data_IF_417855922180
#
_entry.id   IF_417855922180
#
_cell.length_a   1.000
_cell.length_b   1.000
_cell.length_c   1.000
_cell.angle_alpha   90.00
_cell.angle_beta   90.00
_cell.angle_gamma   90.00
#
_symmetry.space_group_name_H-M   'P 1'
#
loop_
_entity.id
_entity.type
_entity.pdbx_description
1 polymer ?
#
# COMPACT_ATOMS: atom_id res chain seq x y z
N UNK A 1 -18.86 -75.45 21.30
CA UNK A 1 -19.28 -76.27 22.96
C UNK A 1 -17.71 -76.00 23.51
N UNK A 2 -17.80 -75.49 23.96
CA UNK A 2 -17.19 -75.26 25.68
C UNK A 2 -17.10 -73.62 26.53
N UNK A 3 -17.92 -73.62 27.08
CA UNK A 3 -17.93 -72.64 28.21
C UNK A 3 -16.75 -72.53 29.03
N UNK A 4 -16.25 -71.50 29.50
CA UNK A 4 -15.01 -71.37 30.66
C UNK A 4 -15.16 -69.67 30.89
N UNK A 5 -15.46 -69.64 31.96
CA UNK A 5 -15.25 -68.18 32.90
C UNK A 5 -13.99 -67.20 32.14
N UNK A 6 -13.67 -66.35 32.55
CA UNK A 6 -14.16 -65.44 33.82
C UNK A 6 -13.96 -63.62 33.30
N UNK A 7 -14.01 -62.69 33.83
CA UNK A 7 -14.57 -61.86 35.07
C UNK A 7 -15.69 -60.82 35.00
N UNK A 8 -16.33 -60.19 35.90
CA UNK A 8 -17.44 -59.27 36.09
C UNK A 8 -16.38 -58.01 36.98
N UNK A 9 -16.27 -56.84 36.24
CA UNK A 9 -15.63 -55.62 37.07
C UNK A 9 -16.69 -54.51 36.60
N UNK A 10 -17.43 -54.11 37.72
CA UNK A 10 -18.41 -53.01 37.25
C UNK A 10 -17.95 -51.95 38.25
N UNK A 11 -17.06 -51.01 37.20
CA UNK A 11 -16.40 -50.17 37.85
C UNK A 11 -17.52 -48.71 38.06
N UNK A 12 -18.67 -48.55 39.17
CA UNK A 12 -19.35 -47.75 39.02
C UNK A 12 -18.46 -46.15 39.42
N UNK A 13 -17.88 -45.60 38.31
CA UNK A 13 -17.32 -44.25 37.87
C UNK A 13 -18.88 -43.00 38.52
N UNK A 14 -19.06 -42.73 39.11
CA UNK A 14 -19.86 -41.59 39.10
C UNK A 14 -19.41 -40.26 38.83
N UNK A 15 -20.17 -40.33 37.55
CA UNK A 15 -20.14 -38.60 37.21
C UNK A 15 -20.96 -37.71 37.62
N UNK A 16 -20.06 -37.27 38.35
CA UNK A 16 -19.52 -35.99 38.79
C UNK A 16 -20.24 -35.08 37.65
N UNK A 17 -21.21 -34.83 36.84
CA UNK A 17 -21.53 -33.77 36.11
C UNK A 17 -21.52 -32.95 37.08
N UNK A 18 -20.97 -31.49 37.14
CA UNK A 18 -21.35 -30.48 37.28
C UNK A 18 -21.36 -29.63 36.50
N UNK A 19 -22.75 -28.74 36.46
CA UNK A 19 -23.04 -28.19 35.34
C UNK A 19 -22.46 -27.01 35.23
N UNK A 20 -21.09 -26.82 34.60
CA UNK A 20 -20.66 -25.75 34.30
C UNK A 20 -22.09 -24.91 33.24
N UNK A 21 -22.90 -24.12 33.74
CA UNK A 21 -23.98 -23.66 33.73
C UNK A 21 -22.95 -22.32 33.20
N UNK A 22 -22.47 -22.51 31.35
CA UNK A 22 -21.75 -21.18 30.97
C UNK A 22 -23.79 -20.03 30.94
N UNK A 23 -23.77 -19.74 31.91
CA UNK A 23 -25.04 -19.02 31.90
C UNK A 23 -24.91 -18.21 30.94
N UNK A 24 -25.82 -18.34 29.77
CA UNK A 24 -25.97 -16.88 28.77
C UNK A 24 -26.85 -16.30 29.66
N UNK A 25 -25.64 -15.36 29.85
CA UNK A 25 -26.62 -13.95 30.32
C UNK A 25 -27.23 -13.35 29.52
N UNK A 26 -28.91 -12.94 29.99
CA UNK A 26 -29.42 -12.42 29.37
C UNK A 26 -29.52 -11.37 28.31
N UNK A 27 -29.32 -11.16 26.92
CA UNK A 27 -29.27 -10.69 26.10
C UNK A 27 -29.72 -9.21 25.81
N UNK A 28 -29.33 -8.49 27.31
CA UNK A 28 -29.72 -7.02 27.31
C UNK A 28 -29.71 -6.66 26.10
N UNK A 29 -30.92 -5.97 25.80
CA UNK A 29 -31.52 -5.32 24.39
C UNK A 29 -30.85 -3.84 24.66
N UNK A 30 -29.53 -3.90 23.56
CA UNK A 30 -29.18 -3.01 23.26
C UNK A 30 -29.87 -1.61 22.67
N UNK A 31 -29.50 -0.59 23.48
CA UNK A 31 -30.34 0.74 22.94
C UNK A 31 -29.09 1.24 22.01
N UNK A 32 -29.34 1.40 20.53
CA UNK A 32 -28.64 1.43 19.37
C UNK A 32 -28.83 3.59 19.97
N UNK A 33 -27.99 4.20 19.13
CA UNK A 33 -28.17 5.43 19.09
C UNK A 33 -28.88 6.49 18.35
N UNK A 34 -30.01 7.28 18.25
CA UNK A 34 -30.81 7.41 16.85
C UNK A 34 -29.79 8.41 16.47
N UNK A 35 -30.05 7.67 14.87
CA UNK A 35 -29.48 7.92 13.90
C UNK A 35 -30.93 8.25 12.74
N UNK A 36 -30.77 9.85 12.92
CA UNK A 36 -31.77 10.91 12.23
C UNK A 36 -32.12 10.35 10.84
N UNK A 37 -33.05 10.29 10.32
CA UNK A 37 -33.21 10.20 8.79
C UNK A 37 -33.81 11.49 8.30
N UNK A 38 -33.24 11.52 7.22
CA UNK A 38 -33.22 12.84 6.41
C UNK A 38 -33.95 12.58 4.92
N UNK A 39 -35.01 13.20 4.04
CA UNK A 39 -35.35 13.18 2.98
C UNK A 39 -34.59 13.19 1.66
N UNK A 40 -33.37 12.41 1.81
CA UNK A 40 -32.68 12.53 0.82
C UNK A 40 -33.32 11.21 -0.30
N UNK A 41 -33.44 11.74 -1.89
CA UNK A 41 -33.92 11.02 -2.31
C UNK A 41 -33.05 11.11 -3.96
N UNK A 42 -32.44 10.16 -4.23
CA UNK A 42 -31.67 10.15 -5.43
C UNK A 42 -32.43 9.20 -6.67
N UNK A 43 -31.78 9.59 -7.81
CA UNK A 43 -32.45 9.08 -9.24
C UNK A 43 -31.34 8.48 -10.16
N UNK A 44 -31.75 7.34 -10.15
CA UNK A 44 -31.48 6.08 -11.04
C UNK A 44 -31.92 5.97 -12.40
N UNK A 45 -32.03 6.21 -13.41
CA UNK A 45 -32.15 6.62 -14.84
C UNK A 45 -34.31 6.91 -14.62
N UNK A 46 -34.32 6.81 -13.74
CA UNK A 46 -35.98 7.34 -13.36
C UNK A 46 -36.59 6.38 -12.33
N UNK A 47 -35.71 5.74 -11.23
CA UNK A 47 -35.61 5.24 -10.43
C UNK A 47 -35.52 5.70 -9.23
N UNK A 48 -36.35 6.21 -8.30
CA UNK A 48 -36.34 7.25 -7.10
C UNK A 48 -35.55 5.99 -5.89
N UNK A 49 -34.63 6.49 -5.47
CA UNK A 49 -33.89 5.62 -3.98
C UNK A 49 -33.60 6.49 -2.91
N UNK A 50 -34.26 6.02 -1.85
CA UNK A 50 -34.35 6.85 -0.75
C UNK A 50 -32.53 6.57 0.23
N UNK A 51 -31.99 8.01 0.56
CA UNK A 51 -30.87 7.49 1.10
C UNK A 51 -31.03 8.33 2.74
N UNK A 52 -31.62 7.83 3.65
CA UNK A 52 -32.02 8.35 5.01
C UNK A 52 -30.83 8.70 5.72
N UNK A 53 -29.73 8.52 5.33
CA UNK A 53 -28.33 8.58 6.20
C UNK A 53 -27.24 9.84 5.20
N UNK A 54 -27.59 9.99 4.32
CA UNK A 54 -26.70 10.66 3.51
C UNK A 54 -25.90 11.70 4.15
N UNK A 55 -26.15 12.43 5.46
CA UNK A 55 -25.97 13.60 6.04
C UNK A 55 -24.65 12.68 6.54
N UNK A 56 -24.45 11.59 7.08
CA UNK A 56 -23.07 10.96 7.25
C UNK A 56 -21.95 11.00 6.74
N UNK A 57 -21.96 11.25 5.01
CA UNK A 57 -20.59 11.16 4.20
C UNK A 57 -20.45 12.32 4.21
N UNK A 58 -20.79 13.76 5.30
CA UNK A 58 -19.76 14.67 5.39
C UNK A 58 -18.89 14.29 6.69
N UNK A 59 -17.83 14.05 6.30
CA UNK A 59 -16.70 13.23 7.13
C UNK A 59 -16.16 14.67 8.13
N UNK A 60 -16.70 15.41 7.83
CA UNK A 60 -15.93 17.06 8.81
C UNK A 60 -17.31 17.76 9.50
N UNK A 61 -18.56 17.19 9.81
CA UNK A 61 -19.41 17.87 10.44
C UNK A 61 -19.85 17.10 11.81
N UNK A 62 -19.90 18.36 12.42
CA UNK A 62 -20.12 18.20 14.15
C UNK A 62 -20.89 16.74 14.60
N UNK A 63 -22.13 16.94 13.79
CA UNK A 63 -23.05 16.20 13.67
C UNK A 63 -22.37 14.51 13.55
N UNK A 64 -21.77 14.04 12.43
CA UNK A 64 -20.83 12.83 11.92
C UNK A 64 -20.26 12.82 13.21
N UNK A 65 -19.29 13.41 13.53
CA UNK A 65 -18.20 13.30 14.36
C UNK A 65 -19.06 12.65 16.08
N UNK A 66 -20.05 13.18 16.41
CA UNK A 66 -21.32 13.26 17.17
C UNK A 66 -21.94 11.14 17.46
N UNK A 67 -21.93 11.33 15.93
CA UNK A 67 -22.65 10.30 16.08
C UNK A 67 -21.92 8.89 16.24
N UNK A 68 -20.93 8.98 15.37
CA UNK A 68 -19.92 8.23 15.15
C UNK A 68 -18.93 8.47 17.00
N UNK A 69 -19.18 8.67 17.94
CA UNK A 69 -18.78 8.63 19.30
C UNK A 69 -20.11 7.94 19.93
N UNK A 70 -20.92 8.26 19.85
CA UNK A 70 -22.00 7.65 20.26
C UNK A 70 -21.99 6.24 19.59
N UNK A 71 -22.16 5.68 18.32
CA UNK A 71 -21.39 4.27 18.33
C UNK A 71 -20.49 3.75 19.02
N UNK A 72 -19.54 4.68 18.56
CA UNK A 72 -18.20 3.91 19.82
C UNK A 72 -18.73 4.25 21.44
N UNK A 73 -19.49 4.47 21.94
CA UNK A 73 -19.55 4.65 23.20
C UNK A 73 -19.88 3.33 23.91
N UNK A 74 -21.31 2.85 23.13
CA UNK A 74 -22.23 1.41 22.82
C UNK A 74 -21.14 0.10 22.46
N UNK A 75 -20.70 0.42 21.27
CA UNK A 75 -19.52 -0.46 21.08
C UNK A 75 -18.43 -1.12 22.03
N UNK A 76 -17.89 0.06 22.44
CA UNK A 76 -16.72 -0.34 23.46
C UNK A 76 -17.12 -0.76 25.07
N UNK A 77 -18.64 0.01 25.21
CA UNK A 77 -19.66 -0.73 26.34
C UNK A 77 -19.86 -1.75 26.00
N UNK A 78 -20.35 -2.66 25.51
CA UNK A 78 -20.22 -4.32 25.22
C UNK A 78 -19.50 -4.84 25.31
N UNK A 79 -18.26 -4.11 24.08
CA UNK A 79 -16.79 -4.93 24.81
C UNK A 79 -16.26 -4.57 25.87
N UNK A 80 -16.59 -4.23 26.56
CA UNK A 80 -16.04 -4.15 27.90
C UNK A 80 -16.64 -5.04 28.72
N UNK A 81 -17.64 -5.26 28.38
CA UNK A 81 -18.74 -6.13 29.13
C UNK A 81 -17.99 -8.02 29.27
N UNK A 82 -17.55 -7.81 27.87
CA UNK A 82 -16.61 -9.43 27.96
C UNK A 82 -15.79 -9.80 28.68
N UNK A 83 -16.41 -10.61 29.32
CA UNK A 83 -14.87 -11.21 30.69
C UNK A 83 -13.77 -11.30 30.00
N UNK A 84 -13.52 -12.20 29.28
CA UNK A 84 -12.51 -12.71 28.69
C UNK A 84 -11.68 -12.14 27.39
N UNK A 85 -12.23 -10.87 27.23
CA UNK A 85 -11.70 -10.21 26.38
C UNK A 85 -10.07 -9.79 27.00
N UNK A 86 -10.15 -9.59 28.36
CA UNK A 86 -8.52 -9.01 28.64
C UNK A 86 -7.17 -10.33 28.48
N UNK A 87 -8.07 -11.51 28.58
CA UNK A 87 -6.97 -12.37 28.37
C UNK A 87 -6.72 -13.01 27.31
N UNK A 88 -7.48 -12.71 26.01
CA UNK A 88 -7.55 -12.47 24.96
C UNK A 88 -6.59 -11.64 24.06
N UNK A 89 -6.38 -10.39 24.94
CA UNK A 89 -5.54 -9.23 24.77
C UNK A 89 -4.05 -10.02 24.99
N UNK A 90 -4.40 -10.11 26.39
CA UNK A 90 -2.41 -11.08 26.96
C UNK A 90 -2.08 -12.35 25.82
N UNK A 91 -3.10 -13.14 25.42
CA UNK A 91 -2.74 -14.12 24.50
C UNK A 91 -1.99 -13.70 23.25
N UNK A 92 -2.94 -12.89 22.48
CA UNK A 92 -2.43 -12.70 21.38
C UNK A 92 -1.03 -11.63 21.45
N UNK A 93 -1.05 -10.75 22.38
CA UNK A 93 0.42 -9.79 22.96
C UNK A 93 1.32 -10.57 23.65
N UNK A 94 1.05 -11.77 24.33
CA UNK A 94 2.42 -13.06 24.41
C UNK A 94 2.77 -14.11 23.00
N UNK A 95 1.66 -13.48 22.26
CA UNK A 95 2.06 -14.60 20.85
C UNK A 95 3.01 -13.66 20.05
N UNK A 96 2.41 -12.80 19.76
CA UNK A 96 3.17 -11.67 19.01
C UNK A 96 4.44 -10.51 19.19
N UNK A 97 4.84 -11.07 20.78
CA UNK A 97 5.56 -10.41 21.69
C UNK A 97 7.58 -11.30 20.71
N UNK A 98 7.46 -11.26 19.62
CA UNK A 98 9.12 -11.85 19.43
C UNK A 98 9.36 -11.16 18.19
N UNK A 99 10.82 -11.38 17.91
CA UNK A 99 11.74 -10.53 16.96
C UNK A 99 10.87 -10.87 15.61
N UNK A 100 11.26 -10.03 14.97
CA UNK A 100 10.79 -9.96 13.46
C UNK A 100 12.10 -9.19 12.35
N UNK A 101 12.21 -10.01 11.29
CA UNK A 101 13.10 -9.39 10.33
C UNK A 101 12.77 -9.48 9.25
N UNK A 102 12.77 -8.60 8.42
CA UNK A 102 12.54 -8.75 6.80
C UNK A 102 13.68 -9.32 6.62
N UNK A 103 13.63 -9.65 5.14
CA UNK A 103 14.93 -9.67 4.29
C UNK A 103 15.76 -8.87 3.89
N UNK A 104 17.26 -9.07 4.03
CA UNK A 104 17.79 -7.98 3.66
C UNK A 104 17.98 -7.70 2.46
N UNK A 105 18.05 -6.49 1.94
CA UNK A 105 18.45 -5.80 0.87
C UNK A 105 19.43 -4.83 0.60
N UNK A 106 20.73 -4.59 0.02
CA UNK A 106 21.53 -3.73 -0.22
C UNK A 106 21.48 -2.66 -1.10
N UNK A 107 22.11 -1.73 -1.18
CA UNK A 107 21.53 -0.29 -1.19
C UNK A 107 23.20 0.60 -1.17
N UNK A 108 24.20 0.47 -2.21
CA UNK A 108 25.29 0.97 -2.11
C UNK A 108 26.35 0.13 -1.12
N UNK A 109 26.70 0.87 -0.35
CA UNK A 109 28.07 0.18 0.70
C UNK A 109 27.23 -0.53 2.05
N UNK A 110 25.80 -0.60 1.84
CA UNK A 110 25.13 -0.76 2.95
C UNK A 110 23.55 -1.91 2.79
N UNK A 111 24.18 -2.50 3.60
CA UNK A 111 23.02 -4.06 4.21
C UNK A 111 21.86 -3.45 5.23
N UNK A 112 20.77 -3.23 4.30
CA UNK A 112 19.33 -2.60 4.64
C UNK A 112 18.23 -3.74 5.41
N UNK A 113 17.68 -3.81 6.68
CA UNK A 113 16.91 -4.95 6.84
C UNK A 113 16.16 -4.35 7.93
N UNK A 114 14.45 -4.44 7.67
CA UNK A 114 13.54 -4.01 8.41
C UNK A 114 14.02 -5.24 10.10
N UNK A 115 13.83 -4.58 11.11
CA UNK A 115 13.77 -5.80 12.56
C UNK A 115 12.55 -4.50 13.30
N UNK A 116 11.48 -5.62 13.73
CA UNK A 116 10.88 -5.17 15.18
C UNK A 116 11.17 -6.36 16.27
N UNK A 117 10.96 -5.43 17.44
CA UNK A 117 11.35 -5.99 18.65
C UNK A 117 10.80 -7.16 19.20
N UNK A 118 9.20 -7.08 18.73
CA UNK A 118 8.05 -7.71 19.19
C UNK A 118 6.80 -6.81 19.19
N UNK A 119 6.71 -5.98 20.21
CA UNK A 119 5.63 -4.68 20.14
C UNK A 119 6.21 -3.52 19.71
N UNK A 120 6.95 -3.41 19.33
CA UNK A 120 7.25 -1.95 18.69
C UNK A 120 5.82 -1.74 17.55
N UNK A 121 5.21 -0.54 18.00
CA UNK A 121 4.14 0.34 16.70
C UNK A 121 4.44 0.12 15.23
N UNK A 122 5.92 0.73 14.88
CA UNK A 122 6.36 0.44 13.41
C UNK A 122 7.56 -0.01 13.24
N UNK A 123 7.85 -1.48 12.29
CA UNK A 123 9.06 -1.98 12.31
C UNK A 123 10.49 -0.74 12.01
N UNK A 124 11.40 -0.88 12.82
CA UNK A 124 12.43 0.22 11.87
C UNK A 124 14.01 -0.38 11.60
N UNK A 125 14.15 0.43 10.40
CA UNK A 125 14.83 0.26 9.43
C UNK A 125 16.75 0.46 10.11
N UNK A 126 16.96 -0.90 10.06
CA UNK A 126 18.63 -0.73 10.37
C UNK A 126 19.20 -1.03 8.81
N UNK A 127 20.70 -0.68 9.20
CA UNK A 127 21.74 -1.08 7.85
C UNK A 127 22.98 -1.68 8.66
N UNK A 128 23.72 -2.20 7.47
CA UNK A 128 25.46 -2.31 8.50
C UNK A 128 25.99 -2.60 6.90
N UNK A 129 27.48 -2.31 7.11
CA UNK A 129 28.01 -2.14 6.22
C UNK A 129 28.45 -3.50 5.42
N UNK A 130 27.92 -3.60 4.63
CA UNK A 130 27.71 -5.09 3.38
C UNK A 130 29.13 -5.56 3.86
N UNK A 131 29.31 -7.00 3.93
CA UNK A 131 30.46 -8.04 4.10
C UNK A 131 31.35 -7.56 5.11
N UNK A 132 31.08 -6.68 6.52
CA UNK A 132 31.71 -6.16 7.41
C UNK A 132 31.12 -6.94 8.39
N UNK A 133 31.88 -7.37 9.30
CA UNK A 133 31.19 -7.66 11.39
C UNK A 133 31.13 -6.62 12.45
N UNK A 134 30.60 -5.64 11.50
CA UNK A 134 30.34 -4.34 12.70
C UNK A 134 28.61 -4.80 12.78
N UNK A 135 28.70 -4.22 14.09
CA UNK A 135 26.69 -4.57 14.18
C UNK A 135 25.97 -3.51 13.86
N UNK A 136 24.60 -4.13 13.40
CA UNK A 136 23.94 -3.23 12.49
C UNK A 136 23.17 -1.92 13.53
N UNK A 137 23.41 -0.81 13.02
CA UNK A 137 22.46 0.37 13.70
C UNK A 137 21.60 0.75 12.95
N UNK A 138 20.61 1.03 13.79
CA UNK A 138 19.30 1.86 13.53
C UNK A 138 19.85 2.93 12.27
N UNK A 139 18.64 2.71 11.41
CA UNK A 139 19.02 4.02 10.02
C UNK A 139 17.53 5.23 9.84
N UNK A 140 16.48 3.96 9.99
CA UNK A 140 15.41 5.06 10.12
C UNK A 140 14.32 4.25 11.26
N UNK A 141 13.82 5.30 12.35
CA UNK A 141 12.73 4.69 13.15
C UNK A 141 11.65 5.55 13.05
N UNK A 142 10.42 4.69 12.05
CA UNK A 142 9.02 5.16 12.18
C UNK A 142 8.50 5.82 13.54
N UNK A 143 8.62 4.94 14.65
CA UNK A 143 8.02 5.52 15.97
C UNK A 143 8.35 6.70 15.81
N UNK A 144 9.50 7.50 15.61
CA UNK A 144 9.08 8.81 16.00
C UNK A 144 8.61 9.55 15.21
N UNK A 145 7.69 9.13 13.93
CA UNK A 145 7.22 10.28 13.22
C UNK A 145 5.50 10.55 14.21
N UNK A 146 5.54 10.02 15.14
CA UNK A 146 4.37 10.36 16.02
C UNK A 146 4.15 9.97 17.34
N UNK A 147 3.59 10.22 17.79
CA UNK A 147 3.33 10.29 19.41
C UNK A 147 2.56 8.87 20.01
N UNK A 148 2.23 8.34 18.93
CA UNK A 148 1.04 7.15 19.37
C UNK A 148 1.68 6.35 18.65
N UNK A 149 2.29 6.45 17.49
CA UNK A 149 2.77 5.31 16.17
C UNK A 149 1.51 5.41 15.25
N UNK A 150 0.94 6.30 15.01
CA UNK A 150 -0.01 6.32 14.15
C UNK A 150 0.09 6.53 12.21
N UNK A 151 1.42 7.31 13.05
CA UNK A 151 2.03 7.42 11.42
C UNK A 151 3.15 6.28 10.77
N UNK A 152 3.03 6.06 10.11
CA UNK A 152 3.79 5.22 9.61
C UNK A 152 4.69 5.21 8.18
N UNK A 153 5.99 4.24 8.07
CA UNK A 153 6.69 4.44 6.54
C UNK A 153 6.25 3.57 5.66
N UNK A 154 5.01 4.76 4.37
CA UNK A 154 4.82 3.82 3.31
C UNK A 154 5.94 2.98 2.07
N UNK A 155 6.86 4.02 2.28
CA UNK A 155 7.81 3.45 0.85
C UNK A 155 9.14 4.15 1.17
N UNK A 156 10.25 3.24 0.79
CA UNK A 156 11.52 4.35 0.96
C UNK A 156 12.42 3.65 -0.75
N UNK A 157 13.33 4.31 -1.33
CA UNK A 157 13.65 4.29 -2.83
C UNK A 157 14.73 5.33 -2.23
N UNK A 158 15.98 4.13 -2.78
CA UNK A 158 17.21 4.84 -2.84
C UNK A 158 17.75 5.36 -4.01
N UNK A 159 18.33 6.38 -4.34
CA UNK A 159 19.35 6.86 -5.26
C UNK A 159 20.77 5.44 -6.22
N UNK A 160 20.53 5.26 -7.43
CA UNK A 160 21.32 4.85 -7.88
C UNK A 160 22.44 4.14 -7.35
N UNK A 161 23.22 5.39 -6.82
CA UNK A 161 24.64 4.81 -5.77
C UNK A 161 24.59 4.90 -4.44
N UNK A 162 23.44 4.31 -3.72
CA UNK A 162 22.83 4.84 -2.49
C UNK A 162 23.43 5.68 -1.71
N UNK A 163 23.77 7.01 -2.14
CA UNK A 163 24.00 7.97 -1.59
C UNK A 163 22.41 9.22 -0.83
N UNK A 164 22.07 8.82 -1.71
CA UNK A 164 20.56 9.84 -1.15
C UNK A 164 19.12 8.57 -1.16
N UNK A 165 18.62 8.68 -0.18
CA UNK A 165 17.03 7.90 -0.26
C UNK A 165 15.58 9.53 -0.27
N UNK A 166 14.82 8.69 -0.71
CA UNK A 166 13.37 9.30 -0.46
C UNK A 166 12.54 8.30 0.27
N UNK A 167 11.68 8.62 1.26
CA UNK A 167 11.11 7.83 2.08
C UNK A 167 9.60 8.75 1.95
N UNK A 168 8.32 7.93 2.28
CA UNK A 168 7.27 8.05 2.12
C UNK A 168 6.32 7.89 3.47
N UNK A 169 5.91 8.99 4.15
CA UNK A 169 5.60 9.32 5.12
C UNK A 169 3.96 9.27 5.23
N UNK A 170 2.62 7.91 5.64
CA UNK A 170 1.55 7.88 6.21
C UNK A 170 1.61 8.69 7.49
N UNK A 171 0.51 9.14 7.32
CA UNK A 171 -0.41 10.03 8.37
C UNK A 171 -1.35 9.31 8.57
N UNK A 172 -1.97 8.73 9.98
CA UNK A 172 -3.24 8.22 10.64
C UNK A 172 -3.49 6.73 9.72
N UNK A 173 -2.42 6.55 9.19
CA UNK A 173 -3.33 5.16 7.64
C UNK A 173 -3.74 6.09 6.45
N UNK A 174 -3.74 7.16 6.29
CA UNK A 174 -4.10 7.98 4.88
C UNK A 174 -3.71 7.17 3.58
N UNK A 175 -4.10 6.86 2.72
CA UNK A 175 -3.33 6.88 1.48
C UNK A 175 -2.57 8.21 1.50
N UNK A 176 -2.70 9.26 1.25
CA UNK A 176 -2.08 10.58 1.06
C UNK A 176 -0.58 10.18 1.81
N UNK A 177 0.58 10.71 1.02
CA UNK A 177 1.92 10.73 1.63
C UNK A 177 2.63 11.78 1.85
N UNK A 178 3.36 12.29 2.55
CA UNK A 178 4.23 13.21 2.68
C UNK A 178 6.20 12.81 1.71
N UNK A 179 6.56 12.88 1.03
CA UNK A 179 8.55 12.50 0.36
C UNK A 179 9.29 13.30 1.01
N UNK A 180 9.94 12.44 1.95
CA UNK A 180 11.04 13.36 2.42
C UNK A 180 12.22 12.82 1.40
N UNK A 181 13.55 13.86 1.41
CA UNK A 181 14.98 13.14 1.04
C UNK A 181 15.58 13.13 2.11
N UNK A 182 16.62 12.18 2.03
CA UNK A 182 17.86 12.05 3.06
C UNK A 182 19.57 11.55 2.38
N UNK A 183 20.30 12.55 2.82
CA UNK A 183 22.04 11.98 2.91
C UNK A 183 21.73 11.13 3.62
N UNK A 184 22.15 9.78 2.63
CA UNK A 184 22.59 8.77 3.60
C UNK A 184 23.51 8.34 4.23
N UNK A 185 24.56 9.14 3.98
CA UNK A 185 25.61 8.84 5.08
C UNK A 185 25.82 9.85 6.19
N UNK A 186 25.21 11.17 5.92
CA UNK A 186 25.21 12.22 7.20
C UNK A 186 23.78 12.32 7.69
N UNK A 187 22.80 11.37 7.13
CA UNK A 187 21.66 10.84 8.30
C UNK A 187 20.78 12.43 8.14
N UNK A 188 20.81 13.70 6.90
CA UNK A 188 20.86 14.45 6.86
C UNK A 188 19.35 15.24 5.99
N UNK A 189 17.94 15.10 6.69
CA UNK A 189 17.17 15.95 5.18
C UNK A 189 17.78 16.50 4.21
N UNK A 190 17.00 16.94 3.13
CA UNK A 190 17.53 17.44 2.02
C UNK A 190 16.01 18.28 1.26
N UNK A 191 16.06 19.79 0.95
CA UNK A 191 15.37 20.34 0.43
C UNK A 191 13.95 20.55 1.65
N UNK A 192 12.70 20.88 1.11
CA UNK A 192 11.32 20.73 1.56
C UNK A 192 10.55 19.36 1.77
N UNK A 193 10.21 19.02 2.39
CA UNK A 193 8.90 18.52 2.08
C UNK A 193 7.95 18.30 0.94
N UNK A 194 8.00 17.39 0.21
CA UNK A 194 6.81 16.70 -0.70
C UNK A 194 5.31 16.95 -0.54
N UNK A 195 4.36 17.39 -1.16
CA UNK A 195 3.22 16.79 -0.19
C UNK A 195 2.45 16.49 -1.25
N UNK A 196 0.83 15.80 -1.35
CA UNK A 196 0.08 15.68 -2.04
C UNK A 196 0.34 14.60 -3.31
N UNK A 197 1.33 13.93 -2.76
CA UNK A 197 1.87 12.10 -3.27
C UNK A 197 0.70 11.08 -2.94
N UNK A 198 0.25 10.85 -3.80
CA UNK A 198 -0.46 9.34 -3.48
C UNK A 198 -0.80 8.18 -4.75
N UNK A 199 -0.85 7.02 -4.36
CA UNK A 199 -0.86 5.64 -5.01
C UNK A 199 0.74 5.83 -6.12
N UNK A 200 1.72 5.98 -5.57
CA UNK A 200 2.75 6.18 -5.82
C UNK A 200 4.28 5.71 -5.70
N UNK A 201 5.03 5.45 -6.67
CA UNK A 201 6.35 5.18 -6.73
C UNK A 201 7.11 5.84 -6.37
N UNK A 202 8.25 5.94 -5.97
CA UNK A 202 9.47 7.25 -6.36
C UNK A 202 11.03 6.55 -6.98
N UNK A 203 10.71 6.82 -8.25
CA UNK A 203 11.61 6.29 -9.17
C UNK A 203 12.71 6.96 -9.60
N UNK A 204 13.94 6.55 -8.88
CA UNK A 204 15.26 7.62 -9.36
C UNK A 204 15.80 7.93 -10.84
N UNK A 205 16.35 8.76 -11.33
CA UNK A 205 17.34 9.04 -12.26
C UNK A 205 18.62 9.21 -11.78
N UNK A 206 19.24 8.86 -11.78
CA UNK A 206 20.80 8.38 -10.83
C UNK A 206 20.15 9.35 -9.22
N UNK A 207 20.94 10.36 -8.98
CA UNK A 207 21.28 11.36 -7.95
C UNK A 207 20.67 12.32 -8.30
N UNK A 208 20.40 12.80 -9.43
CA UNK A 208 19.40 14.18 -9.85
C UNK A 208 18.19 14.82 -9.33
N UNK A 209 17.20 13.34 -9.14
CA UNK A 209 15.60 13.50 -8.69
C UNK A 209 15.39 12.41 -9.35
N UNK A 210 13.99 12.16 -8.55
CA UNK A 210 12.79 11.17 -8.89
C UNK A 210 11.43 11.37 -9.31
N UNK A 211 11.24 10.49 -10.26
CA UNK A 211 9.71 10.74 -10.72
C UNK A 211 8.84 9.84 -9.85
N UNK A 212 7.58 10.70 -9.65
CA UNK A 212 6.59 10.65 -8.72
C UNK A 212 5.11 10.78 -9.28
N UNK A 213 4.33 9.97 -8.81
CA UNK A 213 2.65 10.88 -9.32
C UNK A 213 1.98 11.44 -7.61
N UNK A 214 1.16 12.42 -8.28
CA UNK A 214 0.51 12.95 -7.82
C UNK A 214 -0.45 13.29 -8.53
N UNK A 215 -1.72 13.93 -7.13
CA UNK A 215 -3.26 14.45 -7.73
C UNK A 215 -2.85 15.87 -7.30
N UNK A 216 -3.81 17.01 -7.62
CA UNK A 216 -4.73 18.24 -6.80
C UNK A 216 -5.34 17.70 -5.66
N UNK A 217 -5.32 18.23 -4.86
CA UNK A 217 -6.18 17.91 -3.72
C UNK A 217 -7.83 18.32 -4.04
N UNK A 218 -8.54 17.84 -4.14
CA UNK A 218 -9.66 18.10 -3.59
C UNK A 218 -9.73 19.85 -3.51
N UNK A 219 -10.58 20.42 -3.99
CA UNK A 219 -11.09 21.76 -3.67
C UNK A 219 -11.82 21.96 -2.23
N UNK A 220 -13.12 21.23 -2.54
CA UNK A 220 -14.48 21.09 -2.28
C UNK A 220 -14.34 19.42 -1.40
N UNK A 221 -14.97 19.58 -0.16
CA UNK A 221 -15.34 18.60 0.58
C UNK A 221 -13.98 17.87 1.44
N UNK A 222 -13.90 17.39 1.95
CA UNK A 222 -12.34 16.90 2.54
C UNK A 222 -11.51 15.67 1.77
N UNK A 223 -10.19 15.64 1.97
CA UNK A 223 -9.38 15.36 1.36
C UNK A 223 -9.56 13.86 1.58
N UNK A 224 -10.15 12.79 2.43
CA UNK A 224 -10.54 11.58 2.65
C UNK A 224 -11.59 11.14 1.78
N UNK A 225 -12.80 12.04 1.59
CA UNK A 225 -13.72 11.70 0.24
C UNK A 225 -14.09 12.18 -0.38
N UNK A 226 -13.15 13.15 -0.68
CA UNK A 226 -12.96 13.99 -1.98
C UNK A 226 -12.71 13.38 -3.50
N UNK A 227 -12.93 13.34 -4.31
CA UNK A 227 -12.86 12.27 -5.65
C UNK A 227 -11.79 12.72 -6.24
N UNK A 228 -10.82 12.39 -6.37
CA UNK A 228 -9.22 12.39 -6.91
C UNK A 228 -9.30 11.19 -8.22
N UNK A 229 -9.65 11.68 -9.47
CA UNK A 229 -9.73 11.31 -10.87
C UNK A 229 -8.31 11.44 -11.98
N UNK A 230 -7.88 12.60 -11.78
CA UNK A 230 -6.44 13.18 -12.50
C UNK A 230 -5.62 13.10 -11.95
N UNK A 231 -4.55 11.91 -11.99
CA UNK A 231 -3.59 11.44 -11.65
C UNK A 231 -2.03 12.65 -12.54
N UNK A 232 -1.75 12.72 -12.20
CA UNK A 232 -0.35 13.14 -12.26
C UNK A 232 0.90 12.60 -12.23
N UNK A 233 1.97 12.42 -13.47
CA UNK A 233 3.32 11.73 -12.97
C UNK A 233 4.48 13.10 -13.32
N UNK A 234 5.46 13.31 -12.06
CA UNK A 234 5.68 14.63 -11.99
C UNK A 234 7.03 13.76 -11.74
N UNK A 235 8.57 14.97 -12.23
CA UNK A 235 9.76 14.62 -12.06
C UNK A 235 10.63 15.29 -11.03
N UNK A 236 11.06 14.95 -9.66
CA UNK A 236 11.39 16.44 -8.35
C UNK A 236 12.52 16.39 -9.42
N UNK A 237 13.17 17.50 -9.16
CA UNK A 237 14.82 17.49 -9.37
C UNK A 237 15.42 18.15 -7.83
N UNK A 238 16.54 17.31 -7.21
CA UNK A 238 17.41 17.92 -6.52
C UNK A 238 17.94 19.10 -6.43
N UNK A 239 17.15 19.53 -5.09
CA UNK A 239 17.61 21.17 -4.88
C UNK A 239 17.19 22.36 -5.45
N UNK A 240 15.18 22.15 -5.79
CA UNK A 240 14.21 22.89 -6.14
C UNK A 240 13.10 21.94 -5.73
N UNK A 241 12.35 23.22 -5.28
CA UNK A 241 11.48 23.30 -4.25
C UNK A 241 10.13 22.55 -5.22
N UNK A 242 9.23 21.95 -4.72
CA UNK A 242 8.60 21.14 -5.56
C UNK A 242 7.07 21.78 -6.43
N UNK A 243 7.01 23.27 -6.03
CA UNK A 243 6.49 23.98 -7.07
C UNK A 243 6.97 24.38 -8.50
N UNK A 244 8.50 24.02 -8.34
CA UNK A 244 9.03 24.13 -9.73
C UNK A 244 9.13 22.12 -10.87
N UNK A 245 8.58 21.56 -9.90
CA UNK A 245 8.22 20.15 -10.34
C UNK A 245 8.05 19.78 -11.66
N UNK A 246 8.36 19.24 -13.06
CA UNK A 246 7.91 19.20 -13.84
C UNK A 246 7.17 18.16 -14.30
N UNK A 247 5.58 18.34 -14.50
CA UNK A 247 4.72 17.44 -15.18
C UNK A 247 5.22 16.89 -16.50
N UNK A 248 5.42 15.28 -16.15
CA UNK A 248 5.79 14.64 -17.44
C UNK A 248 4.62 13.83 -17.93
N UNK A 249 3.48 13.68 -17.98
CA UNK A 249 2.74 12.89 -17.86
C UNK A 249 1.22 12.86 -17.51
N UNK A 250 -0.24 12.78 -17.60
CA UNK A 250 -1.45 12.72 -16.87
C UNK A 250 -2.01 14.21 -16.73
N UNK A 251 -2.99 14.12 -15.90
CA UNK A 251 -3.75 15.27 -15.68
C UNK A 251 -4.70 15.23 -16.75
N UNK A 252 -5.24 17.04 -16.66
CA UNK A 252 -6.46 16.81 -17.67
C UNK A 252 -6.55 16.62 -19.04
N UNK A 253 -5.31 16.58 -19.38
CA UNK A 253 -4.54 16.54 -20.68
C UNK A 253 -4.84 15.22 -21.37
N UNK A 254 -4.38 14.00 -20.18
CA UNK A 254 -4.42 12.54 -20.34
C UNK A 254 -5.10 12.11 -18.83
N UNK A 255 -6.35 11.66 -19.18
CA UNK A 255 -6.92 11.64 -17.71
C UNK A 255 -7.38 10.34 -17.32
N UNK A 256 -5.88 9.73 -16.67
CA UNK A 256 -5.76 8.33 -16.17
C UNK A 256 -6.07 8.46 -14.68
N UNK A 257 -6.93 7.57 -14.04
CA UNK A 257 -7.01 7.42 -12.70
C UNK A 257 -5.86 7.41 -12.01
N UNK A 258 -5.05 5.99 -12.16
CA UNK A 258 -3.55 5.78 -11.82
C UNK A 258 -2.22 5.70 -12.64
N UNK A 259 -1.27 6.40 -12.33
CA UNK A 259 0.02 6.37 -13.15
C UNK A 259 1.19 6.09 -12.42
N UNK A 260 1.83 4.85 -12.87
CA UNK A 260 3.45 4.22 -12.13
C UNK A 260 4.49 5.15 -13.34
N UNK A 261 5.44 5.19 -12.71
CA UNK A 261 6.70 5.14 -12.82
C UNK A 261 7.70 4.27 -12.23
N UNK A 262 9.02 3.74 -13.60
CA UNK A 262 10.00 2.87 -13.73
C UNK A 262 11.08 3.29 -14.41
N UNK A 263 12.68 3.56 -13.77
CA UNK A 263 13.00 3.75 -14.85
C UNK A 263 14.05 3.00 -14.70
N UNK A 264 13.87 2.70 -15.85
CA UNK A 264 15.57 0.94 -15.77
C UNK A 264 16.80 1.44 -14.75
N UNK A 265 17.49 0.72 -14.77
CA UNK A 265 18.40 0.29 -14.31
C UNK A 265 19.70 0.88 -14.70
N UNK A 266 20.16 1.35 -15.93
CA UNK A 266 21.07 1.39 -16.40
C UNK A 266 20.77 2.83 -17.00
N UNK A 267 19.07 4.16 -16.16
CA UNK A 267 19.04 5.55 -16.50
C UNK A 267 17.99 5.76 -17.76
N UNK A 268 18.45 4.65 -18.76
CA UNK A 268 18.19 4.94 -19.93
C UNK A 268 16.68 5.44 -20.20
N UNK A 269 16.19 4.47 -19.89
CA UNK A 269 14.67 3.95 -19.87
C UNK A 269 13.18 5.01 -19.04
N UNK A 270 12.56 5.74 -19.02
CA UNK A 270 11.46 5.73 -18.70
C UNK A 270 10.17 4.97 -19.04
N UNK A 271 9.99 4.40 -17.89
CA UNK A 271 8.62 3.33 -18.21
C UNK A 271 7.39 3.84 -17.64
N UNK A 272 6.07 4.04 -18.02
CA UNK A 272 5.07 5.15 -17.43
C UNK A 272 3.38 3.73 -17.68
N UNK A 273 3.28 3.32 -16.74
CA UNK A 273 2.04 2.52 -16.83
C UNK A 273 0.89 3.66 -16.74
N UNK A 274 -0.06 3.36 -17.08
CA UNK A 274 -0.98 4.59 -17.04
C UNK A 274 -2.88 3.52 -17.25
N UNK A 275 -3.67 3.80 -16.24
CA UNK A 275 -4.84 2.96 -15.81
C UNK A 275 -6.29 4.00 -15.66
N UNK A 276 -7.05 3.57 -15.30
CA UNK A 276 -8.42 3.47 -14.90
C UNK A 276 -9.36 3.39 -13.98
N UNK A 277 -8.82 2.02 -14.11
CA UNK A 277 -8.84 0.74 -12.79
C UNK A 277 -8.33 0.39 -12.38
N UNK A 278 -8.26 -1.08 -11.19
CA UNK A 278 -7.65 -1.48 -10.84
C UNK A 278 -6.67 -3.03 -11.89
N UNK A 279 -7.81 -3.13 -12.82
CA UNK A 279 -6.96 -3.95 -13.65
C UNK A 279 -7.06 -3.45 -15.00
N UNK A 280 -6.04 -3.80 -16.14
CA UNK A 280 -5.70 -3.20 -17.38
C UNK A 280 -5.03 -2.19 -17.37
N UNK A 281 -3.68 -1.78 -17.76
CA UNK A 281 -2.98 -0.86 -18.40
C UNK A 281 -2.64 -0.66 -19.48
N UNK A 282 -2.28 0.58 -19.95
CA UNK A 282 -1.58 0.83 -21.17
C UNK A 282 0.18 1.04 -20.44
N UNK A 283 0.62 1.04 -21.35
CA UNK A 283 2.40 1.20 -21.26
C UNK A 283 3.01 1.96 -22.48
N UNK A 284 3.71 3.09 -21.98
CA UNK A 284 4.71 3.90 -22.57
C UNK A 284 6.01 3.43 -21.99
N UNK A 285 6.73 4.29 -22.90
CA UNK A 285 8.25 4.34 -22.95
C UNK A 285 8.67 5.52 -23.31
N UNK A 286 9.92 6.71 -23.00
CA UNK A 286 10.79 7.23 -23.26
C UNK A 286 12.48 7.25 -23.03
N UNK A 287 12.63 7.34 -23.91
CA UNK A 287 14.51 7.56 -23.83
C UNK A 287 14.91 8.73 -23.15
N UNK A 288 15.56 8.58 -21.88
CA UNK A 288 16.11 9.33 -21.17
C UNK A 288 17.12 10.56 -21.44
N UNK A 289 18.11 9.63 -22.50
CA UNK A 289 19.83 9.95 -22.74
C UNK A 289 19.10 11.14 -24.23
N UNK A 290 18.13 10.91 -24.35
CA UNK A 290 17.61 12.15 -25.77
C UNK A 290 16.87 13.22 -25.21
N UNK A 291 17.67 14.22 -24.94
CA UNK A 291 16.75 15.46 -24.98
C UNK A 291 15.17 15.44 -25.53
N UNK A 292 14.59 15.78 -24.82
CA UNK A 292 13.05 16.05 -25.11
C UNK A 292 12.94 15.19 -25.97
N UNK A 293 12.83 13.69 -25.85
CA UNK A 293 12.62 12.48 -26.34
C UNK A 293 10.89 12.20 -26.56
N UNK A 294 10.58 11.82 -27.02
CA UNK A 294 9.04 11.60 -27.08
C UNK A 294 8.89 10.66 -25.91
N UNK A 295 7.52 10.45 -25.67
CA UNK A 295 6.69 9.30 -25.03
C UNK A 295 6.00 8.19 -25.85
N UNK A 296 6.42 7.20 -26.36
CA UNK A 296 5.75 6.53 -27.05
C UNK A 296 4.67 5.44 -26.61
N UNK A 297 3.90 4.97 -27.27
CA UNK A 297 3.48 3.54 -26.87
C UNK A 297 3.54 2.38 -27.07
N UNK A 298 3.68 1.68 -25.67
CA UNK A 298 4.27 0.16 -25.88
C UNK A 298 3.06 -0.25 -26.59
N UNK A 299 2.02 -0.77 -25.23
CA UNK A 299 0.65 -1.17 -25.42
C UNK A 299 -0.41 -0.22 -25.20
N UNK A 300 -1.89 -0.16 -25.97
CA UNK A 300 -2.78 0.63 -25.37
C UNK A 300 -3.96 0.03 -25.12
N UNK A 301 -5.19 0.63 -24.97
CA UNK A 301 -5.90 0.07 -24.76
C UNK A 301 -6.44 -0.63 -23.08
N UNK A 302 -7.23 -0.80 -22.52
CA UNK A 302 -7.37 -1.46 -20.88
C UNK A 302 -8.09 -2.85 -20.57
N UNK A 303 -7.55 -3.37 -21.57
CA UNK A 303 -8.46 -4.80 -21.71
C UNK A 303 -7.33 -5.82 -21.30
N UNK A 304 -6.01 -5.17 -21.11
CA UNK A 304 -4.68 -6.18 -20.73
C UNK A 304 -4.15 -5.56 -19.53
N UNK A 305 -3.31 -6.03 -18.70
CA UNK A 305 -1.72 -6.09 -18.08
C UNK A 305 -0.53 -6.18 -18.71
N UNK A 306 0.12 -5.12 -18.51
CA UNK A 306 1.54 -5.12 -19.27
C UNK A 306 2.53 -4.21 -18.35
N UNK A 307 3.57 -5.08 -17.20
CA UNK A 307 4.51 -4.38 -16.74
C UNK A 307 5.67 -5.05 -16.93
N UNK A 308 6.69 -3.99 -16.88
CA UNK A 308 8.05 -4.05 -17.38
C UNK A 308 8.48 -4.93 -16.01
N UNK A 309 9.24 -5.90 -16.27
CA UNK A 309 10.50 -6.72 -15.47
C UNK A 309 11.98 -6.47 -15.25
N UNK A 310 12.21 -6.57 -16.36
CA UNK A 310 13.72 -6.28 -16.69
C UNK A 310 14.19 -5.19 -18.01
N UNK A 311 15.31 -4.97 -17.90
CA UNK A 311 15.66 -4.00 -19.02
C UNK A 311 17.21 -4.47 -19.36
N UNK A 312 17.91 -5.40 -20.76
CA UNK A 312 18.19 -5.02 -21.17
C UNK A 312 19.25 -4.33 -22.53
N UNK A 313 19.64 -3.00 -22.19
CA UNK A 313 20.00 -2.01 -23.45
C UNK A 313 19.14 -1.91 -24.15
N UNK A 314 18.64 -1.92 -25.55
CA UNK A 314 17.29 -1.71 -26.15
C UNK A 314 16.24 -3.04 -25.82
N UNK A 315 16.75 -4.07 -25.29
CA UNK A 315 15.49 -4.91 -25.08
C UNK A 315 14.66 -4.64 -23.59
N UNK A 316 13.38 -4.78 -23.67
CA UNK A 316 12.60 -4.90 -22.44
C UNK A 316 11.39 -6.02 -22.74
N UNK A 317 12.13 -6.34 -21.05
CA UNK A 317 11.47 -8.19 -21.00
C UNK A 317 9.40 -7.31 -20.14
N UNK A 318 8.75 -7.96 -20.74
CA UNK A 318 7.16 -7.32 -20.27
C UNK A 318 6.45 -8.70 -20.05
N UNK A 319 6.19 -8.67 -18.91
CA UNK A 319 4.82 -9.50 -18.52
C UNK A 319 3.69 -9.15 -18.72
N UNK A 320 2.85 -9.94 -19.78
CA UNK A 320 1.50 -9.16 -19.79
C UNK A 320 0.66 -10.51 -20.05
N UNK A 321 -0.66 -10.17 -20.25
CA UNK A 321 -1.39 -11.28 -20.32
C UNK A 321 -2.51 -10.77 -21.56
N UNK A 322 -2.30 -10.37 -22.60
CA UNK A 322 -2.14 -9.93 -23.80
C UNK A 322 -2.15 -10.98 -25.27
N UNK A 323 -3.20 -11.25 -25.23
CA UNK A 323 -4.06 -12.89 -25.51
C UNK A 323 -3.25 -14.03 -25.30
N UNK A 324 -2.83 -13.34 -23.81
CA UNK A 324 -2.76 -15.08 -22.80
C UNK A 324 -3.27 -14.75 -21.44
N UNK A 325 -4.39 -15.02 -21.16
CA UNK A 325 -4.98 -15.42 -19.60
C UNK A 325 -4.26 -15.46 -18.73
N UNK A 326 -3.65 -16.41 -18.14
CA UNK A 326 -2.68 -16.89 -17.43
C UNK A 326 -1.22 -16.33 -17.42
N UNK A 327 -1.09 -15.21 -18.28
CA UNK A 327 0.20 -14.37 -19.05
C UNK A 327 1.28 -15.00 -19.31
N UNK A 328 2.23 -13.90 -19.92
CA UNK A 328 3.37 -14.61 -20.74
C UNK A 328 4.69 -13.29 -20.80
N UNK A 329 5.64 -13.81 -20.67
CA UNK A 329 6.80 -12.90 -20.39
C UNK A 329 7.16 -12.61 -22.33
N UNK A 330 6.85 -11.54 -22.65
CA UNK A 330 7.53 -11.28 -24.14
C UNK A 330 8.64 -10.05 -23.93
N UNK A 331 8.87 -10.18 -24.83
CA UNK A 331 10.65 -9.14 -25.25
C UNK A 331 10.01 -7.91 -26.40
N UNK A 332 10.07 -6.50 -25.98
CA UNK A 332 10.25 -5.95 -26.86
C UNK A 332 11.62 -5.29 -26.95
N UNK A 333 11.03 -3.44 -28.14
CA UNK A 333 12.60 -3.07 -28.08
C UNK A 333 12.20 -1.87 -28.41
N UNK A 334 13.04 -1.00 -27.87
CA UNK A 334 12.68 0.51 -27.99
C UNK A 334 12.61 0.65 -29.23
N UNK A 335 12.80 0.91 -30.17
CA UNK A 335 12.55 1.19 -31.48
C UNK A 335 11.13 0.36 -32.12
N UNK A 336 10.74 -0.78 -31.92
CA UNK A 336 9.39 -1.34 -32.46
C UNK A 336 9.10 -1.65 -30.88
N UNK A 337 8.41 -0.44 -30.34
CA UNK A 337 7.55 -0.55 -29.14
C UNK A 337 6.19 -1.58 -29.21
N UNK A 338 6.20 -1.48 -30.39
CA UNK A 338 4.55 -1.80 -30.61
C UNK A 338 3.92 -3.43 -30.45
N UNK A 339 3.05 -3.87 -29.32
CA UNK A 339 2.71 -5.12 -29.53
C UNK A 339 2.64 -6.15 -29.93
N UNK A 340 1.96 -5.53 -31.41
CA UNK A 340 2.16 -6.93 -32.10
C UNK A 340 3.60 -7.10 -32.69
N UNK A 341 4.77 -6.41 -32.56
CA UNK A 341 6.20 -6.77 -32.81
C UNK A 341 6.55 -7.45 -31.95
N UNK A 342 6.27 -7.49 -30.86
CA UNK A 342 7.09 -7.92 -29.50
C UNK A 342 7.12 -9.72 -29.49
N UNK A 343 8.39 -10.61 -29.22
CA UNK A 343 8.45 -11.51 -29.41
C UNK A 343 8.27 -12.48 -28.16
N UNK A 344 7.67 -13.68 -27.98
CA UNK A 344 7.58 -14.44 -26.74
C UNK A 344 8.72 -15.12 -26.29
N UNK A 345 8.68 -14.73 -24.75
CA UNK A 345 10.35 -15.42 -24.55
C UNK A 345 9.97 -16.73 -23.17
N UNK A 346 9.13 -16.30 -22.46
CA UNK A 346 7.88 -17.73 -21.72
C UNK A 346 6.85 -17.54 -22.32
N UNK A 347 6.41 -18.89 -23.10
CA UNK A 347 5.28 -18.73 -23.48
C UNK A 347 3.99 -19.57 -22.03
N UNK A 348 2.66 -18.72 -22.08
CA UNK A 348 1.53 -18.84 -21.45
C UNK A 348 1.67 -20.70 -21.26
N UNK A 349 1.05 -20.90 -19.99
CA UNK A 349 0.97 -22.12 -19.24
C UNK A 349 -0.72 -22.28 -18.91
N UNK A 350 -1.05 -23.58 -18.67
CA UNK A 350 -2.67 -23.87 -17.98
C UNK A 350 -2.38 -23.00 -17.06
N UNK A 351 -1.53 -22.69 -15.90
CA UNK A 351 -1.80 -22.01 -14.90
C UNK A 351 -0.71 -20.68 -14.55
N UNK A 352 -0.76 -19.12 -14.13
CA UNK A 352 0.17 -18.64 -14.02
C UNK A 352 1.02 -18.91 -12.86
#
# INVERSE_FOLDING_TARGET
MRIVTLSLFVVLLTLLSSPNAIGQAPAESLSYPDTKRVDQLDNYFGKVVEDPYRWLEDDRSEETAEWVSRQNEITFGYLKAIPYRADVRKRLEKLWNYEKYSAPFKEGKYTYFFKNNGLQNQSVLYREISGSNASPEVFLDPNNFSKDGTSSLAGIQFSEDGSLCAYQISEGGSDWRKVVVMDVLKRKLLGDTLFDVKFSSLSWKGQEGFFYSSYDKPKDGSALSGKTQHHKLYYHRMGKPQGEDELIFGGEKQPYRYLGAVVSEDNRWLFISAAQATYGNELYVKDLSIKNSPILPMITGLDFESDVVHVEGDRIYVLTNFKAPNRRLMVATAKDTSSSLWQELIAETESP
#
